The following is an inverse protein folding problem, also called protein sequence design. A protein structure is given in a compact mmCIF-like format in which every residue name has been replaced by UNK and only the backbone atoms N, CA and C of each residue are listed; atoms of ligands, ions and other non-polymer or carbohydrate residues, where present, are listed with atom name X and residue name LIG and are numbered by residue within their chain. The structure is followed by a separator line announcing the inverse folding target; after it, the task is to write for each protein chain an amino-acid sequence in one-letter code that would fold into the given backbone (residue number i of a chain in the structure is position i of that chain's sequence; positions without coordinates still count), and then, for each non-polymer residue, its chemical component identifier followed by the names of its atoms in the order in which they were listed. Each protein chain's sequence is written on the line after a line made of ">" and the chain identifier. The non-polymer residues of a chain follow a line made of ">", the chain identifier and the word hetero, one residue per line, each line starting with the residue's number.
data_IF_540176221912
#
_entry.id   IF_540176221912
#
_cell.length_a   1.000
_cell.length_b   1.000
_cell.length_c   1.000
_cell.angle_alpha   90.00
_cell.angle_beta   90.00
_cell.angle_gamma   90.00
#
_symmetry.space_group_name_H-M   'P 1'
#
loop_
_entity.id
_entity.type
_entity.pdbx_description
1 polymer ?
#
# COMPACT_ATOMS: atom_id res chain seq x y z
N UNK A 1 2.54 9.66 20.43
CA UNK A 1 1.24 8.99 20.85
C UNK A 1 0.02 9.26 19.94
N UNK A 2 -0.02 7.99 19.11
CA UNK A 2 -1.32 8.08 18.15
C UNK A 2 -2.19 8.43 18.48
N UNK A 3 -3.16 9.69 18.27
CA UNK A 3 -4.31 9.45 19.13
C UNK A 3 -5.24 8.53 18.48
N UNK A 4 -6.50 8.22 19.67
CA UNK A 4 -7.34 7.50 19.07
C UNK A 4 -8.35 7.29 18.07
N UNK A 5 -8.72 8.71 17.55
CA UNK A 5 -8.94 8.78 16.53
C UNK A 5 -8.21 8.32 15.15
N UNK A 6 -6.79 8.64 14.99
CA UNK A 6 -5.77 8.25 14.05
C UNK A 6 -5.98 6.33 14.11
N UNK A 7 -5.61 6.13 15.28
CA UNK A 7 -5.52 4.14 15.36
C UNK A 7 -6.91 4.31 14.81
N UNK A 8 -8.16 4.51 14.94
CA UNK A 8 -9.05 4.02 14.31
C UNK A 8 -9.54 4.15 12.93
N UNK A 9 -8.75 5.39 12.33
CA UNK A 9 -8.78 5.23 10.99
C UNK A 9 -7.80 4.53 10.00
N UNK A 10 -6.66 3.74 10.80
CA UNK A 10 -5.52 2.60 10.45
C UNK A 10 -6.59 1.22 10.37
N UNK A 11 -7.31 1.23 11.82
CA UNK A 11 -8.14 -0.13 11.84
C UNK A 11 -8.97 -0.15 10.77
N UNK A 12 -10.25 0.69 10.16
CA UNK A 12 -10.79 0.83 9.42
C UNK A 12 -10.61 0.78 7.92
N UNK A 13 -8.92 1.61 7.76
CA UNK A 13 -8.66 1.23 6.28
C UNK A 13 -8.08 -0.57 6.19
N UNK A 14 -7.03 -1.06 7.41
CA UNK A 14 -6.92 -2.11 7.25
C UNK A 14 -8.06 -3.04 7.10
N UNK A 15 -9.51 -3.18 6.89
CA UNK A 15 -10.59 -3.79 7.11
C UNK A 15 -10.98 -3.65 5.70
N UNK A 16 -10.93 -2.09 5.15
CA UNK A 16 -11.01 -1.53 3.72
C UNK A 16 -9.77 -2.39 2.76
N UNK A 17 -8.92 -2.57 3.20
CA UNK A 17 -7.71 -3.12 2.51
C UNK A 17 -8.27 -4.63 2.41
N UNK A 18 -8.63 -5.35 3.86
CA UNK A 18 -8.85 -6.68 3.18
C UNK A 18 -10.14 -7.31 2.39
N UNK A 19 -10.91 -5.72 2.53
CA UNK A 19 -12.26 -6.75 1.48
C UNK A 19 -11.74 -6.24 0.03
N UNK A 20 -11.15 -5.06 -0.34
CA UNK A 20 -10.29 -5.12 -1.65
C UNK A 20 -9.39 -6.33 -2.17
N UNK A 21 -8.43 -6.61 -1.07
CA UNK A 21 -7.66 -7.94 -1.24
C UNK A 21 -8.62 -9.12 -1.35
N UNK A 22 -9.80 -9.04 -1.08
CA UNK A 22 -10.62 -9.97 -1.40
C UNK A 22 -11.14 -10.37 -2.60
N UNK A 23 -11.99 -9.26 -3.43
CA UNK A 23 -12.02 -8.59 -4.41
C UNK A 23 -11.66 -9.01 -5.23
N UNK A 24 -10.10 -8.61 -5.22
CA UNK A 24 -9.06 -8.58 -6.36
C UNK A 24 -8.68 -10.42 -6.24
N UNK A 25 -9.05 -10.70 -5.26
CA UNK A 25 -8.67 -12.61 -5.40
C UNK A 25 -10.15 -13.01 -6.61
N UNK A 26 -11.02 -12.68 -6.12
CA UNK A 26 -12.49 -13.13 -7.10
C UNK A 26 -12.47 -12.68 -8.39
N UNK A 27 -11.86 -11.19 -8.72
CA UNK A 27 -11.24 -11.13 -9.73
C UNK A 27 -10.44 -12.13 -10.86
N UNK A 28 -9.46 -12.18 -10.16
CA UNK A 28 -7.98 -12.87 -10.45
C UNK A 28 -9.22 -14.49 -10.83
N UNK A 29 -9.56 -15.10 -9.58
CA UNK A 29 -10.49 -15.89 -10.08
C UNK A 29 -11.25 -16.66 -11.28
N UNK A 30 -12.01 -15.55 -11.88
CA UNK A 30 -12.82 -15.16 -12.79
C UNK A 30 -11.81 -15.23 -13.69
N UNK A 31 -10.67 -14.36 -13.93
CA UNK A 31 -9.96 -14.33 -15.26
C UNK A 31 -9.58 -15.74 -15.34
N UNK A 32 -9.04 -16.38 -14.59
CA UNK A 32 -8.14 -17.95 -15.06
C UNK A 32 -9.58 -18.72 -14.99
N UNK A 33 -11.06 -18.73 -14.74
CA UNK A 33 -12.19 -19.39 -15.27
C UNK A 33 -12.18 -18.79 -16.64
N UNK A 34 -12.38 -17.89 -16.96
CA UNK A 34 -12.43 -17.39 -18.14
C UNK A 34 -11.66 -18.18 -18.86
N UNK A 35 -10.18 -17.95 -18.89
CA UNK A 35 -9.09 -18.37 -19.70
C UNK A 35 -8.89 -19.46 -19.81
N UNK A 36 -9.71 -20.76 -18.72
CA UNK A 36 -10.01 -22.24 -19.03
C UNK A 36 -11.24 -22.65 -19.76
N UNK A 37 -12.55 -21.70 -19.94
CA UNK A 37 -13.64 -21.87 -20.44
C UNK A 37 -13.62 -21.17 -21.52
N UNK A 38 -12.61 -20.77 -21.97
CA UNK A 38 -12.57 -19.93 -23.78
C UNK A 38 -11.53 -20.90 -24.60
N UNK A 39 -10.63 -21.35 -23.94
CA UNK A 39 -8.67 -21.81 -24.14
C UNK A 39 -9.10 -22.45 -25.81
N UNK A 40 -10.40 -22.87 -26.52
CA UNK A 40 -10.50 -23.60 -27.66
C UNK A 40 -11.04 -22.34 -28.45
N UNK A 41 -11.29 -21.42 -27.83
CA UNK A 41 -12.57 -20.60 -28.71
C UNK A 41 -11.79 -19.10 -28.57
N UNK A 42 -11.25 -18.47 -28.03
CA UNK A 42 -10.36 -17.31 -28.14
C UNK A 42 -9.62 -16.60 -28.73
N UNK A 43 -9.96 -15.50 -29.22
CA UNK A 43 -8.55 -14.99 -30.35
C UNK A 43 -7.28 -14.63 -29.64
N UNK A 44 -6.24 -14.87 -30.09
CA UNK A 44 -5.24 -14.26 -29.29
C UNK A 44 -5.17 -12.91 -28.89
N UNK A 45 -6.07 -12.11 -29.31
CA UNK A 45 -6.52 -10.46 -28.98
C UNK A 45 -7.12 -10.69 -27.22
N UNK A 46 -8.48 -11.69 -27.57
CA UNK A 46 -8.74 -11.66 -26.35
C UNK A 46 -7.86 -12.06 -25.39
N UNK A 47 -7.32 -13.10 -25.20
CA UNK A 47 -5.74 -14.11 -24.74
C UNK A 47 -5.17 -13.05 -24.13
N UNK A 48 -4.57 -11.99 -25.03
CA UNK A 48 -3.41 -10.60 -24.52
C UNK A 48 -4.62 -9.68 -24.10
N UNK A 49 -5.36 -9.16 -24.03
CA UNK A 49 -6.44 -8.64 -23.25
C UNK A 49 -6.60 -8.93 -21.72
N UNK A 50 -6.98 -10.07 -21.91
CA UNK A 50 -6.83 -11.29 -19.95
C UNK A 50 -5.87 -11.33 -19.62
N UNK A 51 -4.49 -11.56 -20.26
CA UNK A 51 -2.97 -11.10 -19.79
C UNK A 51 -2.87 -10.29 -18.77
N UNK A 52 -3.44 -8.91 -19.70
CA UNK A 52 -2.83 -7.71 -18.90
C UNK A 52 -3.94 -7.42 -17.77
N UNK A 53 -5.13 -7.92 -18.49
CA UNK A 53 -5.87 -7.52 -16.68
C UNK A 53 -5.29 -8.19 -15.93
N UNK A 54 -4.87 -9.55 -15.83
CA UNK A 54 -4.38 -10.37 -14.93
C UNK A 54 -3.00 -9.88 -14.46
N UNK A 55 -2.25 -9.10 -15.00
CA UNK A 55 -1.43 -8.95 -14.78
C UNK A 55 -1.45 -7.13 -13.52
N UNK A 56 -2.83 -6.64 -14.19
CA UNK A 56 -2.82 -5.69 -13.17
C UNK A 56 -3.40 -6.05 -11.87
N UNK A 57 -4.44 -6.93 -11.90
CA UNK A 57 -4.76 -7.13 -10.64
C UNK A 57 -4.02 -7.87 -9.72
N UNK A 58 -2.74 -8.66 -10.40
CA UNK A 58 -1.78 -9.30 -9.51
C UNK A 58 -0.72 -8.17 -8.91
N UNK A 59 -0.83 -7.57 -9.68
CA UNK A 59 0.16 -6.09 -8.92
C UNK A 59 -0.31 -5.31 -7.82
N UNK A 60 -2.05 -5.03 -7.97
CA UNK A 60 -2.69 -4.47 -6.98
C UNK A 60 -2.61 -5.36 -6.10
N UNK A 61 -3.17 -6.37 -6.00
CA UNK A 61 -2.80 -7.82 -5.07
C UNK A 61 -1.47 -8.03 -4.52
N UNK A 62 -0.30 -7.84 -4.61
CA UNK A 62 0.37 -7.31 -4.36
C UNK A 62 1.13 -6.23 -3.43
N UNK A 63 0.54 -5.04 -4.07
CA UNK A 63 0.31 -4.08 -3.07
C UNK A 63 -0.31 -4.19 -2.06
N UNK A 64 -1.47 -4.21 -2.05
CA UNK A 64 -2.02 -4.35 -1.11
C UNK A 64 -1.70 -5.84 -0.11
N UNK A 65 -0.91 -6.49 -0.49
CA UNK A 65 -0.72 -7.71 0.37
C UNK A 65 0.48 -6.88 1.40
N UNK A 66 1.93 -5.95 0.63
CA UNK A 66 2.80 -5.87 1.14
C UNK A 66 2.07 -4.70 2.69
N UNK A 67 1.37 -3.95 2.22
CA UNK A 67 0.98 -2.93 2.82
C UNK A 67 -0.10 -3.59 4.05
N UNK A 68 -0.57 -4.82 3.68
CA UNK A 68 -1.35 -5.49 4.91
C UNK A 68 -0.40 -5.93 5.97
N UNK A 69 0.79 -6.83 5.55
CA UNK A 69 1.67 -7.33 6.22
C UNK A 69 2.64 -6.03 7.08
N UNK A 70 2.82 -5.05 6.65
CA UNK A 70 3.15 -3.98 7.26
C UNK A 70 2.74 -3.47 8.37
N UNK A 71 1.21 -2.94 8.07
CA UNK A 71 0.15 -2.95 9.14
C UNK A 71 0.12 -4.08 9.99
N UNK A 72 0.35 -5.38 9.94
CA UNK A 72 0.30 -6.40 10.65
C UNK A 72 1.92 -6.62 11.74
N UNK A 73 2.66 -6.27 11.13
CA UNK A 73 4.09 -6.18 11.57
C UNK A 73 4.52 -5.20 12.38
N UNK A 74 4.00 -3.67 12.04
CA UNK A 74 4.07 -2.52 13.02
C UNK A 74 3.10 -2.53 13.76
N UNK A 75 3.36 -2.38 14.73
CA UNK A 75 2.68 -1.97 15.75
C UNK A 75 2.39 -0.54 16.18
N UNK A 76 0.88 0.19 15.78
CA UNK A 76 0.98 1.43 16.02
C UNK A 76 1.49 2.26 16.99
N UNK A 77 2.25 1.67 17.63
CA UNK A 77 3.22 2.60 18.41
C UNK A 77 4.32 2.80 18.03
N UNK A 78 5.21 1.96 16.91
CA UNK A 78 6.16 2.24 15.87
C UNK A 78 5.92 2.74 15.11
N UNK A 79 5.02 3.65 14.84
CA UNK A 79 4.58 4.67 13.75
C UNK A 79 4.43 6.72 13.60
N UNK A 80 4.68 7.17 13.34
CA UNK A 80 4.57 8.57 13.12
C UNK A 80 3.42 8.96 12.18
N UNK A 81 2.62 9.76 12.79
CA UNK A 81 2.19 10.63 11.92
C UNK A 81 3.14 11.42 11.00
N UNK A 82 2.72 12.17 9.87
CA UNK A 82 3.49 13.36 9.59
C UNK A 82 3.98 14.83 10.15
N UNK A 83 3.24 14.92 11.05
CA UNK A 83 3.52 15.76 11.62
C UNK A 83 4.15 15.26 12.97
N UNK A 84 4.35 14.26 13.44
CA UNK A 84 5.09 13.93 14.48
C UNK A 84 6.50 13.87 13.78
N UNK A 85 6.44 12.76 12.75
CA UNK A 85 7.95 12.61 11.97
C UNK A 85 8.52 14.07 11.60
N UNK A 86 7.98 14.84 11.38
CA UNK A 86 8.28 16.51 10.94
C UNK A 86 8.87 16.99 12.32
N UNK A 87 8.40 16.82 13.35
CA UNK A 87 8.80 17.64 14.84
C UNK A 87 10.55 16.68 14.72
N UNK A 88 10.06 15.52 14.88
CA UNK A 88 11.13 14.82 15.45
C UNK A 88 12.31 14.76 14.59
N UNK A 89 12.36 14.65 13.16
CA UNK A 89 13.42 15.00 12.53
C UNK A 89 13.81 16.05 11.95
N UNK A 90 12.95 17.42 12.20
CA UNK A 90 12.94 18.73 11.87
C UNK A 90 12.69 19.14 10.55
N UNK A 91 12.14 18.43 9.69
CA UNK A 91 11.83 18.66 8.48
C UNK A 91 10.62 19.26 8.41
N UNK A 92 9.99 19.82 6.91
CA UNK A 92 8.48 20.26 6.53
C UNK A 92 7.43 19.18 6.03
N UNK A 93 6.94 19.31 6.92
CA UNK A 93 5.68 18.39 6.32
C UNK A 93 5.62 17.57 4.87
N UNK A 94 5.78 18.55 4.05
CA UNK A 94 5.82 18.62 2.87
C UNK A 94 6.93 17.77 2.18
N UNK A 95 8.05 18.33 2.33
CA UNK A 95 9.21 17.66 2.02
C UNK A 95 9.11 16.21 2.51
N UNK A 96 8.58 15.52 3.45
CA UNK A 96 8.85 14.37 4.29
C UNK A 96 7.48 13.61 2.85
N UNK A 97 6.27 14.33 2.70
CA UNK A 97 5.15 13.99 1.98
C UNK A 97 5.72 13.65 0.45
N UNK A 98 6.62 14.57 -0.17
CA UNK A 98 7.33 14.17 -1.35
C UNK A 98 8.23 12.78 -0.73
N UNK A 99 9.00 12.53 0.21
CA UNK A 99 9.98 11.64 0.25
C UNK A 99 9.15 10.71 0.51
N UNK A 100 7.89 10.48 1.08
CA UNK A 100 7.26 9.07 1.40
C UNK A 100 5.97 8.70 -0.51
N UNK A 101 6.04 9.54 -0.88
CA UNK A 101 5.19 9.64 -2.42
C UNK A 101 6.41 9.15 -3.24
N UNK A 102 7.98 9.46 -2.91
CA UNK A 102 8.71 8.96 -3.97
C UNK A 102 9.47 7.17 -3.07
N UNK A 103 8.68 7.05 -2.21
CA UNK A 103 8.94 5.67 -1.70
C UNK A 103 10.66 5.67 -1.36
N UNK A 104 10.91 7.02 -0.77
CA UNK A 104 12.62 6.97 -0.16
C UNK A 104 13.00 6.71 1.32
N UNK A 105 11.40 6.99 2.04
CA UNK A 105 11.14 6.51 3.17
C UNK A 105 10.36 5.92 3.47
N UNK A 106 10.53 4.96 4.29
CA UNK A 106 9.36 3.71 4.43
C UNK A 106 8.36 4.45 5.40
N UNK A 107 7.30 4.59 4.57
CA UNK A 107 5.99 5.33 4.90
C UNK A 107 4.77 4.72 4.14
N UNK A 108 3.77 4.56 5.02
CA UNK A 108 2.28 4.03 4.50
C UNK A 108 1.48 5.23 4.31
N UNK A 109 0.68 5.20 3.02
CA UNK A 109 -0.62 6.48 3.12
C UNK A 109 -1.93 5.58 3.50
N UNK A 110 -2.33 5.98 4.88
CA UNK A 110 -3.81 5.52 5.23
C UNK A 110 -5.01 6.77 5.25
N UNK A 111 -5.51 6.76 3.99
CA UNK A 111 -6.65 7.93 3.77
C UNK A 111 -6.05 9.38 2.75
N UNK A 112 -5.90 10.24 4.09
CA UNK A 112 -5.39 11.46 3.81
C UNK A 112 -4.50 11.70 4.12
N UNK A 113 -3.56 10.60 5.20
CA UNK A 113 -2.60 10.67 6.08
C UNK A 113 -1.60 9.19 5.50
N UNK A 114 -0.23 10.48 5.58
CA UNK A 114 1.13 9.47 5.93
C UNK A 114 1.56 8.85 7.52
N UNK A 115 1.84 8.05 7.49
CA UNK A 115 2.22 6.97 8.55
C UNK A 115 3.41 6.37 8.15
N UNK A 116 4.51 7.38 9.35
CA UNK A 116 6.19 6.82 8.86
C UNK A 116 7.18 5.89 10.03
N UNK A 117 7.42 4.76 9.71
CA UNK A 117 8.05 4.08 10.35
C UNK A 117 8.99 4.31 10.98
N UNK A 118 9.26 4.25 12.72
CA UNK A 118 9.89 5.10 14.10
C UNK A 118 11.16 4.33 14.08
N UNK A 119 10.86 3.41 13.04
CA UNK A 119 12.17 2.81 13.14
C UNK A 119 13.66 2.41 12.26
N UNK A 120 12.60 3.40 11.38
CA UNK A 120 13.99 3.61 10.09
C UNK A 120 14.95 4.70 10.53
N UNK A 121 16.03 4.80 9.34
CA UNK A 121 16.78 6.52 10.30
C UNK A 121 16.39 7.31 9.73
N UNK A 122 16.40 8.44 10.44
CA UNK A 122 16.19 9.52 10.23
C UNK A 122 16.65 10.23 8.37
N UNK A 123 15.70 10.98 7.48
CA UNK A 123 16.29 10.91 6.37
C UNK A 123 17.00 11.94 5.91
N UNK A 124 17.07 12.81 6.74
CA UNK A 124 18.05 13.95 6.96
C UNK A 124 19.71 13.82 6.82
N UNK A 125 20.00 12.05 7.61
CA UNK A 125 21.28 11.55 7.68
C UNK A 125 21.74 11.62 5.85
N UNK A 126 20.93 11.07 4.92
CA UNK A 126 21.23 10.32 3.91
C UNK A 126 21.18 11.24 2.65
N UNK A 127 20.42 13.08 3.19
CA UNK A 127 20.44 14.02 2.10
C UNK A 127 21.80 14.87 2.10
N UNK A 128 22.94 14.48 3.31
CA UNK A 128 24.51 15.33 3.13
C UNK A 128 25.17 14.57 2.59
N UNK A 129 25.07 14.44 1.69
CA UNK A 129 26.47 13.26 1.17
C UNK A 129 26.40 13.68 -0.58
#
# INVERSE_FOLDING_TARGET
>A
MLSDRTKIVIQTERVALRIRQSDLMNEMTELYQQQIYTAFSSTPEEDKQREEQLKEVKKELKEITELLEWLNTNPLENVFSIDEASRAWGMTEEFLESLCSNKTIKAIKVGNKWLVDTLQSNPKVNLVK
#
